data_IF_105221578958
#
_entry.id   IF_105221578958
#
_cell.length_a   1.000
_cell.length_b   1.000
_cell.length_c   1.000
_cell.angle_alpha   90.00
_cell.angle_beta   90.00
_cell.angle_gamma   90.00
#
_symmetry.space_group_name_H-M   'P 1'
#
loop_
_entity.id
_entity.type
_entity.pdbx_description
1 polymer ?
#
# COMPACT_ATOMS: atom_id res chain seq x y z
N UNK A 1 -1.00 -9.86 13.38
CA UNK A 1 -0.77 -11.05 12.23
C UNK A 1 -0.48 -10.65 11.03
N UNK A 2 -0.42 -9.41 10.36
CA UNK A 2 0.06 -9.45 8.99
C UNK A 2 1.94 -8.84 9.08
N UNK A 3 2.45 -9.00 10.54
CA UNK A 3 4.07 -8.67 11.01
C UNK A 3 4.28 -8.02 9.90
N UNK A 4 4.28 -6.92 9.58
CA UNK A 4 5.10 -5.58 8.87
C UNK A 4 5.42 -4.17 9.06
N UNK A 5 5.88 -4.33 10.58
CA UNK A 5 6.02 -3.09 11.87
C UNK A 5 4.59 -2.54 12.32
N UNK A 6 4.71 -2.18 13.22
CA UNK A 6 4.10 -1.86 14.11
C UNK A 6 3.59 -0.34 13.44
N UNK A 7 2.31 0.11 13.55
CA UNK A 7 1.34 1.08 12.62
C UNK A 7 1.92 2.14 12.29
N UNK A 8 2.65 2.49 13.70
CA UNK A 8 3.25 4.33 13.33
C UNK A 8 4.45 3.80 12.57
N UNK A 9 5.32 2.90 12.69
CA UNK A 9 6.21 2.87 11.98
C UNK A 9 6.04 2.14 10.57
N UNK A 10 5.03 1.89 10.40
CA UNK A 10 4.43 1.35 8.62
C UNK A 10 3.76 2.65 8.22
N UNK A 11 3.42 3.86 8.74
CA UNK A 11 2.67 5.02 8.44
C UNK A 11 3.62 5.74 8.06
N UNK A 12 4.69 6.19 9.05
CA UNK A 12 5.73 6.85 8.75
C UNK A 12 6.47 6.86 7.73
N UNK A 13 7.25 5.15 7.57
CA UNK A 13 7.52 4.78 5.91
C UNK A 13 6.78 5.26 4.81
N UNK A 14 5.19 5.11 4.49
CA UNK A 14 4.29 5.04 3.93
C UNK A 14 3.87 6.57 3.75
N UNK A 15 3.85 8.10 4.62
CA UNK A 15 3.82 8.79 4.86
C UNK A 15 4.76 9.66 3.55
N UNK A 16 6.12 8.79 4.20
CA UNK A 16 7.90 9.42 3.35
C UNK A 16 7.52 8.88 1.76
N UNK A 17 6.81 7.82 1.83
CA UNK A 17 6.75 7.18 0.56
C UNK A 17 6.00 8.24 -0.41
N UNK A 18 4.51 8.74 0.26
CA UNK A 18 3.58 9.88 -0.45
C UNK A 18 4.39 11.05 -0.94
N UNK A 19 4.79 11.45 0.34
CA UNK A 19 5.59 13.30 -0.29
C UNK A 19 6.71 13.31 -0.51
N UNK A 20 7.68 11.98 -0.96
CA UNK A 20 8.80 12.28 -1.83
C UNK A 20 9.44 11.02 -2.47
N UNK A 21 8.02 10.27 -3.45
CA UNK A 21 7.78 8.94 -3.93
C UNK A 21 9.16 9.41 -4.83
N UNK A 22 9.80 7.96 -5.33
CA UNK A 22 10.89 7.99 -6.46
C UNK A 22 11.79 8.59 -5.95
N UNK A 23 12.16 9.42 -4.58
CA UNK A 23 13.64 9.90 -4.62
C UNK A 23 14.37 9.35 -3.20
N UNK A 24 15.63 9.42 -3.07
CA UNK A 24 16.13 8.96 -2.14
C UNK A 24 15.57 8.81 -0.46
N UNK A 25 14.31 10.04 -0.76
CA UNK A 25 13.69 10.26 0.49
C UNK A 25 12.27 9.01 0.78
N UNK A 26 12.55 8.31 -0.22
CA UNK A 26 11.33 6.87 -0.59
C UNK A 26 12.00 5.86 0.22
N UNK A 27 11.41 5.49 1.05
CA UNK A 27 12.16 3.98 1.88
C UNK A 27 12.18 3.07 0.77
N UNK A 28 10.88 2.92 -0.52
CA UNK A 28 11.43 1.66 -1.47
C UNK A 28 11.23 2.25 -2.72
N UNK A 29 12.07 3.33 -2.87
CA UNK A 29 12.42 3.52 -4.48
C UNK A 29 12.59 3.39 -5.26
N UNK A 30 11.45 2.89 -6.34
CA UNK A 30 11.41 1.93 -7.59
C UNK A 30 12.80 2.47 -8.46
N UNK A 31 13.46 3.67 -8.31
CA UNK A 31 14.62 4.31 -9.52
C UNK A 31 15.61 3.39 -8.88
N UNK A 32 15.92 3.02 -7.79
CA UNK A 32 17.08 1.97 -7.32
C UNK A 32 16.29 0.49 -7.91
N UNK A 33 15.26 0.28 -8.58
CA UNK A 33 15.19 -0.63 -9.37
C UNK A 33 14.29 -1.90 -8.71
N UNK A 34 13.30 -2.33 -9.29
CA UNK A 34 12.48 -3.59 -9.04
C UNK A 34 12.79 -4.69 -7.83
N UNK A 35 13.89 -5.25 -7.52
CA UNK A 35 14.38 -5.84 -6.15
C UNK A 35 14.69 -4.67 -5.48
N UNK A 36 14.75 -3.73 -5.92
CA UNK A 36 14.71 -3.03 -4.29
C UNK A 36 13.70 -2.12 -3.86
N UNK A 37 12.98 -2.13 -4.66
CA UNK A 37 11.46 -1.66 -3.73
C UNK A 37 10.30 -2.87 -3.88
N UNK A 38 10.61 -3.66 -4.57
CA UNK A 38 10.48 -5.25 -3.72
C UNK A 38 10.70 -5.44 -2.54
N UNK A 39 11.74 -6.02 -2.08
CA UNK A 39 12.67 -6.37 -1.18
C UNK A 39 13.95 -5.95 -0.68
N UNK A 40 14.59 -5.96 -1.50
CA UNK A 40 15.71 -5.12 -0.89
C UNK A 40 16.00 -3.59 -0.05
N UNK A 41 14.89 -2.92 -0.18
CA UNK A 41 14.94 -1.70 0.81
C UNK A 41 15.06 -2.52 2.70
N UNK A 42 14.33 -3.99 2.88
CA UNK A 42 14.35 -4.22 3.93
C UNK A 42 15.89 -4.71 4.25
N UNK A 43 16.15 -5.00 3.63
CA UNK A 43 17.91 -6.04 3.31
C UNK A 43 19.42 -4.68 3.65
N UNK A 44 18.82 -3.38 3.97
CA UNK A 44 20.12 -2.30 3.99
C UNK A 44 19.37 -1.27 4.95
N UNK A 45 20.68 -0.78 5.10
CA UNK A 45 20.16 0.66 6.01
C UNK A 45 19.46 1.98 4.83
N UNK A 46 18.37 2.40 5.56
CA UNK A 46 17.64 3.48 4.98
C UNK A 46 18.51 4.78 4.91
N UNK A 47 18.44 5.15 3.38
CA UNK A 47 19.15 6.25 3.13
C UNK A 47 19.55 7.56 4.03
N UNK A 48 20.23 7.98 4.25
CA UNK A 48 20.51 9.73 5.16
C UNK A 48 19.35 10.62 4.56
N UNK A 49 18.82 10.97 3.04
CA UNK A 49 17.84 11.93 3.31
C UNK A 49 16.38 11.13 3.78
N UNK A 50 16.23 10.18 3.77
CA UNK A 50 14.85 9.71 4.49
C UNK A 50 14.79 10.09 6.05
N UNK A 51 16.43 9.64 6.51
CA UNK A 51 15.92 10.14 7.81
C UNK A 51 15.96 11.92 7.74
N UNK A 52 16.51 12.56 6.81
CA UNK A 52 16.43 13.97 7.00
C UNK A 52 15.21 14.49 7.09
N UNK A 53 14.50 13.93 5.93
CA UNK A 53 12.97 14.56 5.48
C UNK A 53 11.97 13.82 6.02
N UNK A 54 12.28 12.78 6.73
CA UNK A 54 10.90 12.16 7.78
C UNK A 54 10.41 13.00 9.12
N UNK A 55 11.96 13.47 9.40
CA UNK A 55 11.33 14.49 10.80
C UNK A 55 10.81 16.10 10.37
N UNK A 56 10.21 15.79 9.10
CA UNK A 56 9.70 16.83 9.23
C UNK A 56 7.91 16.05 8.56
N UNK A 57 7.55 15.19 8.63
CA UNK A 57 6.19 14.67 9.06
C UNK A 57 5.99 15.15 10.41
N UNK A 58 4.53 15.71 10.44
CA UNK A 58 3.79 15.48 11.85
C UNK A 58 3.44 13.85 11.81
N UNK A 59 3.72 13.64 12.97
CA UNK A 59 3.02 11.77 13.34
C UNK A 59 2.53 12.27 14.66
N UNK A 60 1.82 13.40 15.16
CA UNK A 60 1.25 13.53 16.51
C UNK A 60 0.10 12.66 16.95
N UNK A 61 -0.71 12.62 15.56
CA UNK A 61 -2.31 12.16 14.98
C UNK A 61 -1.87 10.33 15.91
N UNK A 62 -0.87 10.17 15.28
CA UNK A 62 -0.36 8.61 15.59
C UNK A 62 -0.37 8.30 16.37
N UNK A 63 0.93 9.33 17.25
CA UNK A 63 1.70 8.90 18.59
C UNK A 63 0.60 9.50 19.84
N UNK A 64 -0.23 9.78 19.86
CA UNK A 64 -1.19 10.03 20.62
C UNK A 64 -2.34 8.98 20.28
N UNK A 65 -2.23 8.28 20.03
CA UNK A 65 -2.94 7.38 19.81
C UNK A 65 -2.66 5.83 21.01
N UNK A 66 -3.77 5.77 22.00
CA UNK A 66 -3.68 4.97 23.11
C UNK A 66 -3.56 3.36 22.66
N UNK A 67 -4.22 3.34 21.23
CA UNK A 67 -4.31 2.02 21.14
C UNK A 67 -3.12 1.58 20.34
N UNK A 68 -2.75 2.44 19.62
CA UNK A 68 -1.54 2.11 18.52
C UNK A 68 -0.73 2.20 19.80
N UNK A 69 -0.45 2.98 20.91
CA UNK A 69 1.16 2.61 21.80
C UNK A 69 0.94 1.52 22.64
N UNK A 70 -0.45 0.81 22.24
CA UNK A 70 -0.54 -0.10 23.09
C UNK A 70 0.30 -1.51 21.93
N UNK A 71 -0.46 -1.14 20.61
CA UNK A 71 0.46 -2.26 19.87
C UNK A 71 1.22 -2.27 19.63
N UNK A 72 2.07 -0.88 19.37
CA UNK A 72 3.67 -1.27 19.60
C UNK A 72 4.41 -1.46 20.55
N UNK A 73 4.10 -1.03 21.91
CA UNK A 73 4.70 -1.37 23.26
C UNK A 73 4.40 -3.00 23.42
N UNK A 74 3.82 -3.56 22.86
CA UNK A 74 3.19 -5.18 22.69
C UNK A 74 3.51 -6.04 21.18
N UNK A 75 4.42 -5.27 20.46
CA UNK A 75 4.33 -5.67 18.49
C UNK A 75 4.47 -7.48 19.11
N UNK A 76 6.01 -7.50 19.68
CA UNK A 76 6.61 -8.91 19.35
C UNK A 76 6.00 -9.86 19.75
N UNK A 77 5.48 -9.74 21.25
CA UNK A 77 3.79 -10.49 21.57
C UNK A 77 2.91 -10.79 20.93
N UNK A 78 2.22 -9.62 20.46
CA UNK A 78 1.43 -9.44 19.55
C UNK A 78 1.32 -10.38 17.95
N UNK A 79 2.88 -10.34 17.63
CA UNK A 79 3.28 -10.98 16.67
C UNK A 79 3.44 -12.39 16.55
N UNK A 80 3.68 -13.27 17.51
CA UNK A 80 4.22 -13.93 17.97
C UNK A 80 3.10 -14.76 18.30
N UNK A 81 2.07 -14.22 18.88
CA UNK A 81 0.53 -15.22 18.94
C UNK A 81 0.19 -14.74 17.54
N UNK A 82 -0.33 -14.05 17.52
CA UNK A 82 -1.06 -13.69 15.68
C UNK A 82 -1.27 -13.98 14.57
N UNK A 83 0.40 -13.80 14.59
CA UNK A 83 1.28 -14.23 12.76
C UNK A 83 1.25 -15.23 12.94
N UNK A 84 2.09 -16.37 13.93
CA UNK A 84 2.15 -17.73 14.23
C UNK A 84 1.31 -18.98 14.96
N UNK A 85 1.52 -18.76 16.37
CA UNK A 85 0.69 -19.75 17.51
C UNK A 85 -0.91 -19.45 17.42
N UNK A 86 -1.19 -18.51 16.84
CA UNK A 86 -2.82 -18.62 16.80
C UNK A 86 -2.84 -19.56 15.06
N UNK A 87 -2.67 -18.90 14.23
CA UNK A 87 -2.82 -20.04 13.31
C UNK A 87 -2.67 -20.90 13.06
N UNK A 88 -1.72 -21.60 13.33
CA UNK A 88 -1.30 -22.92 13.69
C UNK A 88 -2.20 -23.76 14.78
N UNK A 89 -2.13 -22.95 15.81
CA UNK A 89 -3.33 -23.78 17.10
C UNK A 89 -4.67 -23.83 16.14
N UNK A 90 -4.97 -22.72 15.14
CA UNK A 90 -6.57 -23.02 14.92
C UNK A 90 -6.99 -24.58 14.01
N UNK A 91 -5.63 -24.68 13.33
CA UNK A 91 -5.42 -25.93 12.34
C UNK A 91 -5.17 -27.12 13.49
N UNK A 92 -4.34 -27.06 14.54
CA UNK A 92 -4.52 -28.49 14.97
C UNK A 92 -5.99 -28.94 16.00
N UNK A 93 -6.60 -27.44 16.39
CA UNK A 93 -7.79 -27.80 17.69
C UNK A 93 -9.40 -27.71 16.37
N UNK A 94 -8.79 -26.63 15.66
CA UNK A 94 -10.03 -26.41 14.85
C UNK A 94 -10.58 -27.91 13.76
N UNK A 95 -9.28 -28.10 13.30
CA UNK A 95 -9.71 -29.54 12.40
C UNK A 95 -8.43 -30.78 12.35
N UNK A 96 -7.73 -30.74 13.69
CA UNK A 96 -6.97 -31.72 13.65
C UNK A 96 -6.12 -31.79 12.84
N UNK A 97 -4.92 -30.66 12.68
CA UNK A 97 -4.15 -31.11 11.85
C UNK A 97 -2.98 -31.19 12.50
N UNK A 98 -1.86 -31.65 11.82
CA UNK A 98 -0.61 -32.03 12.34
C UNK A 98 0.52 -30.62 13.00
N UNK A 99 0.53 -30.49 14.12
CA UNK A 99 1.36 -28.85 14.17
C UNK A 99 2.57 -28.16 13.49
N UNK A 100 3.30 -29.56 12.78
CA UNK A 100 3.73 -28.70 12.05
C UNK A 100 3.40 -28.29 10.97
N UNK A 101 2.35 -29.15 10.30
CA UNK A 101 1.68 -28.75 8.97
C UNK A 101 0.85 -27.71 9.20
N UNK A 102 0.21 -27.53 9.94
CA UNK A 102 -0.35 -26.23 10.57
C UNK A 102 0.87 -24.32 10.63
N UNK A 103 2.12 -24.76 11.46
CA UNK A 103 2.95 -24.29 11.39
C UNK A 103 3.62 -23.13 10.08
N UNK A 104 3.56 -24.04 9.35
CA UNK A 104 4.62 -24.36 7.69
C UNK A 104 3.19 -23.60 6.67
N UNK A 105 2.49 -23.72 6.89
CA UNK A 105 1.37 -23.56 5.96
C UNK A 105 0.26 -22.42 6.60
N UNK A 106 -0.44 -22.46 7.65
CA UNK A 106 -0.80 -20.97 7.84
C UNK A 106 -0.68 -19.97 8.08
N UNK A 107 1.01 -20.49 8.84
CA UNK A 107 1.57 -19.43 9.46
C UNK A 107 2.99 -18.64 8.53
N UNK A 108 3.44 -19.25 8.39
CA UNK A 108 4.76 -19.37 7.46
C UNK A 108 4.60 -19.00 5.98
N UNK A 109 4.08 -19.61 5.36
CA UNK A 109 3.48 -19.88 4.12
C UNK A 109 2.43 -18.91 3.62
N UNK A 110 1.49 -18.30 4.31
CA UNK A 110 0.66 -17.04 4.50
C UNK A 110 1.61 -16.04 4.82
N UNK A 111 2.49 -15.65 5.72
CA UNK A 111 3.18 -14.95 6.03
C UNK A 111 4.02 -14.49 4.99
N UNK A 112 4.78 -15.11 4.42
CA UNK A 112 5.84 -14.77 3.17
C UNK A 112 4.39 -14.80 1.99
N UNK A 113 3.79 -15.13 1.66
CA UNK A 113 2.37 -15.15 0.98
C UNK A 113 1.79 -13.27 0.72
N UNK A 114 1.48 -12.81 2.00
CA UNK A 114 1.47 -11.67 2.64
C UNK A 114 2.39 -10.28 2.03
N UNK A 115 3.85 -10.96 2.82
CA UNK A 115 5.10 -10.03 2.62
C UNK A 115 4.65 -9.57 1.02
N UNK A 116 4.58 -10.67 0.30
CA UNK A 116 4.96 -10.52 -0.92
C UNK A 116 4.04 -10.08 -2.00
N UNK A 117 2.97 -10.55 -1.45
CA UNK A 117 1.71 -9.60 -2.52
C UNK A 117 1.01 -8.16 -2.01
N UNK A 118 1.88 -7.90 -0.61
CA UNK A 118 2.23 -6.14 -0.80
C UNK A 118 3.16 -5.54 -1.37
N UNK A 119 4.88 -6.64 -1.19
CA UNK A 119 5.68 -6.13 -1.76
C UNK A 119 5.59 -5.11 -3.11
N UNK A 120 4.47 -6.33 -4.00
CA UNK A 120 4.11 -5.66 -5.16
C UNK A 120 3.34 -4.81 -5.67
N UNK A 121 2.83 -4.10 -4.55
CA UNK A 121 2.63 -2.73 -4.45
C UNK A 121 3.34 -1.61 -4.67
N UNK A 122 4.82 -1.61 -3.87
CA UNK A 122 6.02 -0.91 -4.04
C UNK A 122 6.57 -0.82 -5.66
N UNK A 123 6.65 -2.33 -6.16
CA UNK A 123 7.45 -2.88 -7.10
C UNK A 123 6.65 -2.73 -8.13
N UNK A 124 5.94 -3.85 -8.53
CA UNK A 124 5.16 -4.17 -9.75
C UNK A 124 3.95 -2.94 -9.52
N UNK A 125 3.32 -2.27 -8.89
CA UNK A 125 2.77 -1.31 -8.85
C UNK A 125 3.25 -0.04 -9.31
N UNK A 126 4.68 0.41 -9.32
CA UNK A 126 5.18 1.18 -9.94
C UNK A 126 5.85 1.12 -11.27
N UNK A 127 5.98 -0.36 -12.31
CA UNK A 127 6.24 -0.70 -13.13
C UNK A 127 5.26 -1.19 -14.08
N UNK A 128 4.25 -1.57 -13.86
CA UNK A 128 3.67 -2.79 -14.94
C UNK A 128 2.15 -2.30 -14.54
N UNK A 129 1.64 -1.49 -15.37
CA UNK A 129 0.60 -1.04 -16.06
C UNK A 129 0.22 0.48 -16.46
N UNK A 130 -0.91 1.08 -16.72
CA UNK A 130 -1.45 2.57 -17.01
C UNK A 130 -1.62 3.57 -15.96
N UNK A 131 -1.56 4.39 -16.43
CA UNK A 131 -1.83 5.75 -15.28
C UNK A 131 -2.62 6.94 -16.04
N UNK A 132 -4.00 6.93 -15.60
CA UNK A 132 -4.66 7.70 -16.49
C UNK A 132 -5.51 8.83 -14.97
N UNK A 133 -4.49 8.93 -14.04
CA UNK A 133 -5.06 9.92 -13.21
C UNK A 133 -3.86 11.02 -13.32
N UNK A 134 -2.33 10.56 -13.67
CA UNK A 134 -1.18 11.42 -13.40
C UNK A 134 -0.54 10.03 -14.15
N UNK A 135 -0.15 11.38 -15.28
CA UNK A 135 1.18 10.44 -16.49
C UNK A 135 2.60 10.55 -16.24
N UNK A 136 2.95 11.49 -14.89
CA UNK A 136 4.41 11.94 -14.70
C UNK A 136 4.84 11.16 -13.21
N UNK A 137 3.85 10.41 -12.97
CA UNK A 137 4.55 9.79 -11.55
C UNK A 137 4.63 8.36 -12.04
N UNK A 138 5.44 7.55 -11.00
CA UNK A 138 6.10 6.11 -11.54
C UNK A 138 4.37 5.21 -11.05
N UNK A 139 3.58 5.62 -9.71
CA UNK A 139 2.80 4.49 -9.81
C UNK A 139 1.25 4.38 -10.85
N UNK A 140 1.27 3.13 -10.70
CA UNK A 140 0.47 2.67 -12.20
C UNK A 140 -0.93 2.12 -11.50
N UNK A 141 -2.03 2.27 -12.31
CA UNK A 141 -3.14 1.01 -12.01
C UNK A 141 -2.80 -0.77 -12.70
N UNK A 142 -3.23 -1.11 -11.82
CA UNK A 142 -2.96 -2.49 -12.09
C UNK A 142 -4.32 -3.63 -11.56
N UNK A 143 -4.85 -4.02 -12.36
CA UNK A 143 -6.13 -5.29 -12.12
C UNK A 143 -5.50 -6.22 -11.53
N UNK A 144 -3.99 -6.82 -11.73
CA UNK A 144 -3.71 -8.18 -11.00
C UNK A 144 -3.58 -7.70 -9.54
N UNK A 145 -2.77 -6.09 -9.08
CA UNK A 145 -2.59 -5.79 -8.10
C UNK A 145 -3.37 -5.46 -6.89
N UNK A 146 -5.19 -5.28 -8.29
CA UNK A 146 -6.36 -4.98 -7.11
C UNK A 146 -6.61 -6.42 -6.20
N UNK A 147 -6.34 -7.58 -7.68
CA UNK A 147 -6.80 -9.00 -6.65
C UNK A 147 -5.65 -9.02 -5.88
N UNK A 148 -4.87 -9.34 -6.33
CA UNK A 148 -3.59 -9.86 -4.97
C UNK A 148 -3.62 -9.14 -3.59
N UNK A 149 -3.82 -7.81 -4.12
CA UNK A 149 -3.73 -6.84 -2.60
C UNK A 149 -5.05 -6.29 -1.89
N UNK A 150 -5.99 -7.10 -2.67
CA UNK A 150 -7.39 -6.55 -2.46
C UNK A 150 -7.80 -5.38 -2.18
N UNK A 151 -7.47 -4.90 -3.22
CA UNK A 151 -7.99 -3.91 -3.92
C UNK A 151 -7.01 -2.54 -4.24
N UNK A 152 -5.71 -2.70 -3.53
CA UNK A 152 -4.98 -1.71 -3.38
C UNK A 152 -4.15 -1.44 -5.10
N UNK A 153 -4.77 -2.30 -6.44
CA UNK A 153 -4.37 -1.87 -7.45
C UNK A 153 -4.79 -1.03 -7.76
N UNK A 154 -5.20 -0.08 -7.15
CA UNK A 154 -5.72 1.39 -7.40
C UNK A 154 -4.43 2.79 -7.68
N UNK A 155 -3.07 2.05 -7.76
CA UNK A 155 -1.64 2.63 -7.58
C UNK A 155 -1.96 4.01 -7.84
N UNK A 156 -2.30 4.29 -9.39
CA UNK A 156 -1.98 5.51 -9.79
C UNK A 156 -2.95 6.87 -9.12
N UNK A 157 -4.53 5.81 -9.06
CA UNK A 157 -5.47 7.06 -8.19
C UNK A 157 -5.00 7.12 -6.81
N UNK A 158 -4.51 6.62 -5.97
CA UNK A 158 -4.17 6.39 -4.86
C UNK A 158 -2.85 7.29 -4.58
N UNK A 159 -1.96 7.63 -5.21
CA UNK A 159 -0.69 8.49 -5.35
C UNK A 159 -1.72 9.98 -6.00
N UNK A 160 -2.37 9.64 -6.83
CA UNK A 160 -3.32 11.06 -6.82
C UNK A 160 -3.77 11.69 -5.99
N UNK A 161 -4.66 10.70 -5.33
CA UNK A 161 -5.58 11.19 -4.44
C UNK A 161 -5.68 10.19 -3.36
N UNK A 162 -4.84 10.32 -2.27
CA UNK A 162 -3.78 9.86 -1.14
C UNK A 162 -4.83 10.17 0.07
N UNK A 163 -6.14 10.68 0.10
CA UNK A 163 -7.11 11.12 0.92
C UNK A 163 -8.30 10.61 0.62
N UNK A 164 -8.62 9.37 -0.49
CA UNK A 164 -9.54 8.99 -0.49
C UNK A 164 -9.87 7.92 0.05
N UNK A 165 -10.67 7.46 0.55
CA UNK A 165 -10.61 6.42 1.58
C UNK A 165 -10.72 4.88 0.80
N UNK A 166 -11.51 5.01 -0.72
CA UNK A 166 -11.74 3.91 -1.77
C UNK A 166 -10.46 3.53 -2.52
N UNK A 167 -9.07 4.22 -2.40
CA UNK A 167 -7.93 3.81 -2.92
C UNK A 167 -7.83 3.93 -4.33
N UNK A 168 -9.07 3.45 -4.73
CA UNK A 168 -9.61 3.54 -6.13
C UNK A 168 -10.71 4.15 -7.00
N UNK A 169 -10.76 4.39 -8.18
CA UNK A 169 -12.10 4.75 -8.77
C UNK A 169 -13.19 3.85 -9.04
N UNK A 170 -12.54 2.39 -9.04
CA UNK A 170 -13.03 0.98 -9.04
C UNK A 170 -13.85 0.22 -7.74
N UNK A 171 -15.32 0.88 -7.61
CA UNK A 171 -16.00 0.95 -6.46
C UNK A 171 -16.45 -0.37 -5.33
N UNK A 172 -16.37 -1.46 -6.55
CA UNK A 172 -16.83 -2.23 -5.81
C UNK A 172 -16.52 -4.11 -7.27
N UNK A 173 -16.01 -3.44 -8.17
CA UNK A 173 -15.76 -4.82 -8.83
C UNK A 173 -14.33 -6.02 -8.63
N UNK A 174 -13.37 -5.24 -7.79
CA UNK A 174 -12.02 -5.21 -7.09
C UNK A 174 -11.47 -5.10 -6.07
N UNK A 175 -11.96 -4.45 -5.34
CA UNK A 175 -11.60 -3.72 -3.89
C UNK A 175 -12.56 -4.31 -2.93
N UNK A 176 -11.83 -5.02 -2.53
CA UNK A 176 -12.47 -6.11 -1.00
C UNK A 176 -12.17 -4.95 0.39
N UNK A 177 -11.20 -4.08 0.56
CA UNK A 177 -10.89 -3.11 1.59
C UNK A 177 -12.27 -2.47 1.38
N UNK A 178 -12.35 -1.78 0.70
CA UNK A 178 -13.51 -0.70 0.66
C UNK A 178 -14.99 -1.43 0.83
N UNK A 179 -14.93 -2.79 0.49
CA UNK A 179 -16.54 -3.50 0.67
C UNK A 179 -16.68 -3.60 2.50
N UNK A 180 -15.22 -4.07 3.21
CA UNK A 180 -15.14 -4.12 4.40
C UNK A 180 -15.32 -2.85 5.21
N UNK A 181 -15.12 -2.16 4.68
CA UNK A 181 -15.15 -0.41 5.16
C UNK A 181 -16.31 0.09 5.32
N UNK A 182 -17.08 -0.08 3.94
CA UNK A 182 -18.90 0.47 3.82
C UNK A 182 -19.54 -0.96 4.31
N UNK A 183 -19.12 -2.30 4.75
CA UNK A 183 -19.55 -2.83 5.64
C UNK A 183 -19.37 -2.24 7.43
N UNK A 184 -18.43 -1.72 7.86
CA UNK A 184 -18.40 -1.49 9.58
C UNK A 184 -19.07 0.23 8.63
N UNK A 185 -19.09 0.76 7.85
CA UNK A 185 -20.18 2.15 7.80
C UNK A 185 -21.13 2.06 7.74
N UNK A 186 -21.97 1.09 7.12
CA UNK A 186 -23.26 0.63 7.72
C UNK A 186 -23.62 0.08 8.90
N UNK A 187 -22.65 -0.66 9.58
CA UNK A 187 -23.07 -0.50 11.19
C UNK A 187 -22.79 0.49 12.00
N UNK A 188 -22.30 1.77 11.42
CA UNK A 188 -21.84 2.48 12.11
C UNK A 188 -20.30 2.75 13.10
N UNK A 189 -19.55 1.40 12.72
CA UNK A 189 -18.40 1.25 13.53
C UNK A 189 -17.45 2.60 12.52
N UNK A 190 -17.58 2.84 11.23
CA UNK A 190 -17.03 3.67 10.73
C UNK A 190 -18.19 5.16 10.06
N UNK A 191 -17.13 6.31 10.01
CA UNK A 191 -17.69 7.50 9.66
C UNK A 191 -16.85 8.56 9.20
N UNK A 192 -17.15 9.47 8.40
CA UNK A 192 -16.11 10.44 7.78
C UNK A 192 -15.29 9.75 6.88
N UNK A 193 -15.95 8.93 5.81
CA UNK A 193 -15.27 8.81 5.06
C UNK A 193 -15.13 9.63 3.59
N UNK A 194 -13.94 10.22 3.70
CA UNK A 194 -13.55 10.70 2.63
C UNK A 194 -13.02 10.11 1.03
N UNK A 195 -14.14 11.02 0.17
CA UNK A 195 -14.81 10.90 -1.06
C UNK A 195 -14.08 11.84 -1.96
N UNK A 196 -13.68 11.62 -3.08
CA UNK A 196 -12.97 12.75 -4.04
C UNK A 196 -14.33 12.82 -5.11
N UNK A 197 -15.18 14.00 -5.34
CA UNK A 197 -15.82 14.21 -6.01
C UNK A 197 -15.22 13.86 -7.53
N UNK A 198 -16.62 13.11 -7.96
CA UNK A 198 -16.47 12.85 -9.31
C UNK A 198 -15.89 14.09 -10.10
N UNK A 199 -16.04 15.37 -10.08
CA UNK A 199 -16.27 16.36 -11.24
C UNK A 199 -14.17 16.75 -11.46
N UNK A 200 -14.02 16.53 -9.93
CA UNK A 200 -12.21 16.50 -9.73
C UNK A 200 -11.60 15.48 -10.13
N UNK A 201 -11.99 14.14 -10.27
CA UNK A 201 -11.49 13.11 -10.62
C UNK A 201 -11.64 13.19 -12.59
N UNK A 202 -12.62 13.42 -12.82
CA UNK A 202 -12.72 13.83 -14.46
C UNK A 202 -11.86 14.78 -14.96
N UNK A 203 -11.73 15.79 -13.96
CA UNK A 203 -11.06 17.33 -14.39
C UNK A 203 -9.71 16.85 -14.88
N UNK A 204 -9.25 15.87 -13.56
CA UNK A 204 -8.18 15.57 -13.60
C UNK A 204 -7.68 14.52 -14.62
N UNK A 205 -8.24 13.42 -15.21
CA UNK A 205 -8.54 12.66 -16.29
C UNK A 205 -8.48 14.05 -17.78
N UNK A 206 -8.99 14.29 -17.50
CA UNK A 206 -8.99 15.55 -19.05
C UNK A 206 -7.75 15.75 -19.25
N UNK A 207 -7.21 16.30 -18.24
CA UNK A 207 -5.58 17.51 -17.71
C UNK A 207 -5.17 16.52 -18.55
N UNK A 208 -4.71 14.81 -17.88
CA UNK A 208 -3.67 13.90 -18.31
C UNK A 208 -4.17 13.84 -20.02
N UNK A 209 -5.18 13.65 -20.42
CA UNK A 209 -5.60 13.64 -22.02
C UNK A 209 -4.75 14.72 -22.94
N UNK A 210 -5.12 15.74 -22.28
CA UNK A 210 -4.34 17.08 -23.01
C UNK A 210 -2.58 16.87 -23.13
N UNK A 211 -2.15 16.52 -21.60
CA UNK A 211 -0.50 16.29 -21.60
C UNK A 211 -0.06 14.90 -22.35
N UNK A 212 -0.87 14.45 -23.00
CA UNK A 212 -0.95 12.74 -24.01
C UNK A 212 -1.04 13.39 -25.05
N UNK A 213 -1.84 13.95 -25.59
CA UNK A 213 -1.85 14.76 -27.03
C UNK A 213 -0.96 15.41 -27.49
N UNK A 214 -0.54 16.60 -26.30
CA UNK A 214 0.64 17.60 -26.42
C UNK A 214 1.75 16.58 -27.11
N UNK A 215 2.39 15.83 -25.99
CA UNK A 215 3.34 14.74 -26.23
C UNK A 215 3.55 14.30 -27.72
N UNK A 216 2.15 13.23 -28.04
CA UNK A 216 2.06 13.06 -29.56
C UNK A 216 2.25 13.46 -30.11
N UNK A 217 1.67 15.00 -30.17
CA UNK A 217 1.81 16.37 -31.56
C UNK A 217 4.02 16.30 -31.78
N UNK A 218 4.45 16.78 -30.13
CA UNK A 218 5.71 17.05 -30.62
C UNK A 218 6.32 16.04 -30.75
N UNK A 219 5.97 14.77 -30.37
CA UNK A 219 6.67 13.63 -30.60
C UNK A 219 6.78 13.22 -32.64
N UNK A 220 5.42 13.51 -32.98
CA UNK A 220 5.15 13.63 -34.79
C UNK A 220 6.01 14.81 -35.13
N UNK A 221 6.48 15.96 -34.73
CA UNK A 221 7.30 17.02 -35.46
C UNK A 221 8.92 16.63 -35.45
N UNK A 222 9.10 15.65 -34.11
CA UNK A 222 10.65 15.49 -34.16
C UNK A 222 11.18 14.32 -35.03
N UNK A 223 10.49 14.01 -35.57
CA UNK A 223 10.73 12.38 -36.61
C UNK A 223 10.80 13.30 -38.21
N UNK A 224 10.68 14.78 -38.10
CA UNK A 224 10.90 14.95 -39.80
C UNK A 224 12.19 15.94 -39.59
#
# INVERSE_FOLDING_TARGET
>A
MAFQTDVIEWSYDHRCHHKWTDTDADPHNINRGFFFSHIGWLLVSKHPKFIEKGKQLDMSDLLNDPILAFQRRHYHPLVALFCFLLPTWVCVWGWGENALVGLYTAAIFRFCWTLHTTWFINSAAHTFGYRPYDVNISPVQSVWASVAALGEGGHNYHHTFPQDYRTSEWEFTLNFTKMVIDGFAALGWAYDLKVVPDDVINCQKNKQIEILKSRATTASFGLT
#
